data_IF_374513987669
#
_entry.id   IF_374513987669
#
_cell.length_a   1.000
_cell.length_b   1.000
_cell.length_c   1.000
_cell.angle_alpha   90.00
_cell.angle_beta   90.00
_cell.angle_gamma   90.00
#
_symmetry.space_group_name_H-M   'P 1'
#
loop_
_entity.id
_entity.type
_entity.pdbx_description
1 polymer ?
#
# COMPACT_ATOMS: atom_id res chain seq x y z
N UNK A 1 14.73 12.88 3.16
CA UNK A 1 14.43 11.81 2.58
C UNK A 1 13.91 11.74 1.15
N UNK A 2 14.31 10.25 0.76
CA UNK A 2 13.35 9.76 -0.85
C UNK A 2 12.20 9.34 -0.75
N UNK A 3 11.18 9.65 -1.07
CA UNK A 3 9.93 9.40 -0.92
C UNK A 3 9.86 7.62 -0.73
N UNK A 4 10.52 6.85 -1.08
CA UNK A 4 10.82 5.43 -1.16
C UNK A 4 11.28 5.35 -0.04
N UNK A 5 12.30 5.99 0.77
CA UNK A 5 12.90 5.67 1.98
C UNK A 5 11.64 6.20 3.34
N UNK A 6 10.84 6.79 2.86
CA UNK A 6 9.19 7.41 3.17
C UNK A 6 8.64 6.02 3.46
N UNK A 7 8.65 5.79 2.03
CA UNK A 7 7.49 4.35 2.33
C UNK A 7 8.04 3.36 2.34
N UNK A 8 9.41 2.84 2.95
CA UNK A 8 10.10 1.90 3.21
C UNK A 8 10.14 2.16 5.13
N UNK A 9 10.46 3.41 5.47
CA UNK A 9 10.15 3.22 7.29
C UNK A 9 8.61 3.12 7.20
N UNK A 10 7.72 3.65 6.72
CA UNK A 10 6.09 3.25 7.08
C UNK A 10 5.94 1.34 6.97
N UNK A 11 6.43 1.13 5.90
CA UNK A 11 6.85 -0.55 5.90
C UNK A 11 7.32 -1.33 7.08
N UNK A 12 8.45 -0.40 7.36
CA UNK A 12 9.17 -1.37 8.25
C UNK A 12 8.62 -1.53 9.72
N UNK A 13 8.05 -0.27 10.21
CA UNK A 13 7.36 -0.30 11.37
C UNK A 13 6.01 -1.20 11.60
N UNK A 14 5.27 -1.02 10.09
CA UNK A 14 3.99 -1.59 9.76
C UNK A 14 4.29 -3.32 10.44
N UNK A 15 5.18 -3.47 9.59
CA UNK A 15 6.10 -5.00 9.20
C UNK A 15 6.36 -5.85 10.46
N UNK A 16 7.30 -4.56 11.62
CA UNK A 16 7.50 -5.07 12.81
C UNK A 16 6.63 -5.62 13.89
N UNK A 17 5.74 -4.27 13.97
CA UNK A 17 4.36 -4.61 14.69
C UNK A 17 3.55 -5.52 14.89
N UNK A 18 3.40 -6.05 13.22
CA UNK A 18 2.66 -6.96 13.52
C UNK A 18 3.69 -8.47 13.68
N UNK A 19 5.13 -8.68 13.69
CA UNK A 19 5.57 -9.49 13.46
C UNK A 19 5.90 -9.62 14.93
N UNK A 20 5.67 -8.45 15.57
CA UNK A 20 6.15 -8.53 17.24
C UNK A 20 4.65 -9.16 17.96
N UNK A 21 3.49 -9.09 17.27
CA UNK A 21 2.39 -9.36 18.01
C UNK A 21 2.43 -11.07 17.85
N UNK A 22 3.01 -11.42 16.75
CA UNK A 22 3.06 -13.00 16.73
C UNK A 22 3.17 -14.16 17.79
N UNK A 23 4.19 -13.49 18.63
CA UNK A 23 4.60 -14.30 19.77
C UNK A 23 3.93 -13.63 21.08
N UNK A 24 3.41 -14.46 22.24
CA UNK A 24 2.45 -14.24 23.36
C UNK A 24 3.77 -13.42 24.24
N UNK A 25 4.79 -13.66 24.11
CA UNK A 25 5.91 -13.19 25.35
C UNK A 25 6.96 -12.79 24.59
N UNK A 26 6.93 -11.35 24.64
CA UNK A 26 8.34 -10.50 24.32
C UNK A 26 9.18 -9.86 25.27
N UNK A 27 10.11 -9.91 25.20
CA UNK A 27 10.30 -8.59 26.08
C UNK A 27 10.19 -6.98 26.01
N UNK A 28 10.37 -6.33 26.45
CA UNK A 28 9.95 -4.89 26.41
C UNK A 28 10.69 -4.23 25.71
N UNK A 29 10.96 -3.62 24.63
CA UNK A 29 11.89 -2.69 23.36
C UNK A 29 12.33 -4.27 22.29
N UNK A 30 11.35 -5.06 22.26
CA UNK A 30 11.60 -6.01 21.39
C UNK A 30 11.46 -5.60 19.95
N UNK A 31 10.25 -4.62 19.67
CA UNK A 31 10.44 -4.12 18.16
C UNK A 31 11.33 -2.94 17.83
N UNK A 32 11.78 -2.23 19.26
CA UNK A 32 13.32 -1.67 18.59
C UNK A 32 14.36 -2.56 17.86
N UNK A 33 14.38 -3.53 18.79
CA UNK A 33 14.98 -4.53 18.14
C UNK A 33 15.17 -5.11 16.78
N UNK A 34 13.68 -5.79 16.35
CA UNK A 34 13.37 -5.72 15.41
C UNK A 34 13.78 -5.34 13.76
N UNK A 35 13.36 -3.64 14.61
CA UNK A 35 13.30 -2.42 13.63
C UNK A 35 14.83 -2.23 13.09
N UNK A 36 15.93 -2.43 14.22
CA UNK A 36 16.96 -2.69 14.23
C UNK A 36 17.47 -3.53 13.03
N UNK A 37 16.75 -4.90 13.32
CA UNK A 37 17.46 -5.77 12.69
C UNK A 37 17.39 -4.97 11.26
N UNK A 38 15.66 -4.52 10.90
CA UNK A 38 15.63 -4.26 9.40
C UNK A 38 15.92 -3.70 8.98
N UNK A 39 16.84 -2.71 8.98
CA UNK A 39 18.12 -1.92 8.90
C UNK A 39 19.32 -2.46 8.03
N UNK A 40 20.05 -3.60 8.92
CA UNK A 40 20.88 -4.40 8.36
C UNK A 40 20.24 -5.92 7.34
N UNK A 41 18.92 -5.69 7.54
CA UNK A 41 18.61 -6.76 6.55
C UNK A 41 18.52 -6.08 4.75
N UNK A 42 18.44 -4.29 5.08
CA UNK A 42 17.98 -4.19 3.95
C UNK A 42 19.60 -4.79 2.70
N UNK A 43 18.95 -4.52 1.79
CA UNK A 43 19.69 -4.55 0.12
C UNK A 43 19.19 -4.22 -1.17
N UNK A 44 19.82 -3.17 -1.23
CA UNK A 44 19.48 -2.48 -2.53
C UNK A 44 18.10 -2.23 -2.50
N UNK A 45 16.63 -2.19 -2.91
CA UNK A 45 15.58 -1.69 -3.09
C UNK A 45 14.61 -3.10 -2.10
N UNK A 46 15.54 -4.11 -1.48
CA UNK A 46 14.78 -4.93 -0.70
C UNK A 46 15.52 -5.57 0.17
N UNK A 47 14.72 -7.07 0.88
CA UNK A 47 15.75 -7.47 2.03
C UNK A 47 15.79 -8.75 1.87
N UNK A 48 17.32 -9.20 2.83
CA UNK A 48 17.75 -9.79 2.52
C UNK A 48 16.96 -11.32 2.71
N UNK A 49 16.25 -11.29 4.08
CA UNK A 49 15.27 -12.19 4.64
C UNK A 49 14.08 -12.26 3.25
N UNK A 50 13.81 -13.40 3.59
CA UNK A 50 12.70 -13.66 1.94
C UNK A 50 11.47 -12.91 2.10
N UNK A 51 10.93 -13.21 3.66
CA UNK A 51 9.50 -12.81 4.15
C UNK A 51 9.57 -11.75 4.22
N UNK A 52 10.41 -10.85 4.99
CA UNK A 52 10.26 -9.33 4.64
C UNK A 52 10.44 -8.74 2.97
N UNK A 53 11.09 -9.44 2.38
CA UNK A 53 11.66 -9.04 0.76
C UNK A 53 10.00 -9.18 0.20
N UNK A 54 9.24 -10.15 0.30
CA UNK A 54 7.86 -10.70 -0.06
C UNK A 54 7.21 -9.67 0.41
N UNK A 55 6.86 -9.61 1.43
CA UNK A 55 6.11 -8.35 2.37
C UNK A 55 6.14 -6.89 2.30
N UNK A 56 7.23 -6.98 1.52
CA UNK A 56 7.62 -5.28 0.88
C UNK A 56 7.35 -4.88 -0.49
N UNK A 57 7.64 -6.16 -1.34
CA UNK A 57 7.56 -6.15 -2.39
C UNK A 57 5.50 -6.27 -2.41
N UNK A 58 4.89 -6.69 -1.69
CA UNK A 58 3.08 -7.12 -1.15
C UNK A 58 2.76 -5.87 -0.78
N UNK A 59 3.54 -5.29 -0.74
CA UNK A 59 3.30 -3.74 0.44
C UNK A 59 3.33 -2.51 -0.81
N UNK A 60 4.52 -2.64 -1.71
CA UNK A 60 4.18 -1.59 -2.64
C UNK A 60 3.58 -2.17 -3.61
N UNK A 61 3.24 -3.38 -4.25
CA UNK A 61 1.84 -3.79 -5.08
C UNK A 61 0.43 -3.17 -4.65
N UNK A 62 0.24 -3.41 -3.04
CA UNK A 62 -1.19 -3.10 -2.53
C UNK A 62 -1.30 -1.62 -2.78
N UNK A 63 -0.15 -0.29 -3.02
CA UNK A 63 0.02 1.06 -3.01
C UNK A 63 0.30 1.18 -4.40
N UNK A 64 0.29 0.58 -5.33
CA UNK A 64 0.70 0.96 -6.86
C UNK A 64 -0.98 0.72 -7.35
N UNK A 65 -2.21 0.86 -6.58
CA UNK A 65 -3.58 0.59 -6.77
C UNK A 65 -3.93 1.82 -8.08
N UNK A 66 -3.64 1.06 -9.05
CA UNK A 66 -4.43 2.04 -10.74
C UNK A 66 -5.42 2.85 -9.46
N UNK A 67 -5.16 4.02 -10.57
CA UNK A 67 -6.31 5.06 -9.96
C UNK A 67 -6.95 5.45 -11.23
N UNK A 68 -7.95 5.09 -12.00
CA UNK A 68 -8.86 5.30 -13.15
C UNK A 68 -9.55 6.47 -12.87
N UNK A 69 -8.92 7.49 -13.94
CA UNK A 69 -9.75 8.90 -14.53
C UNK A 69 -11.21 8.48 -15.15
N UNK A 70 -12.26 8.89 -14.93
CA UNK A 70 -13.44 8.72 -15.74
C UNK A 70 -13.77 10.27 -16.71
N UNK A 71 -13.51 9.99 -17.72
CA UNK A 71 -13.57 11.28 -18.31
C UNK A 71 -14.65 11.98 -18.16
N UNK A 72 -14.37 13.50 -18.45
CA UNK A 72 -15.78 14.52 -18.32
C UNK A 72 -16.53 14.09 -19.34
N UNK A 73 -18.02 14.10 -19.25
CA UNK A 73 -18.94 14.00 -20.46
C UNK A 73 -19.64 15.35 -20.37
N UNK A 74 -19.57 16.61 -20.77
CA UNK A 74 -19.68 17.95 -20.64
C UNK A 74 -20.60 18.21 -22.06
N UNK A 75 -20.20 17.68 -22.89
CA UNK A 75 -21.24 17.45 -24.15
C UNK A 75 -22.41 16.95 -23.90
N UNK A 76 -22.93 16.13 -22.64
CA UNK A 76 -23.98 15.44 -22.32
C UNK A 76 -24.87 16.25 -21.24
N UNK A 77 -27.04 16.18 -21.41
CA UNK A 77 -27.47 16.74 -20.30
C UNK A 77 -26.94 15.71 -19.09
N UNK A 78 -27.12 17.11 -18.04
CA UNK A 78 -26.49 16.67 -16.83
C UNK A 78 -27.15 15.27 -16.09
N UNK A 79 -28.13 15.46 -16.22
CA UNK A 79 -28.59 13.72 -16.12
C UNK A 79 -27.65 12.72 -16.53
N UNK A 80 -27.70 12.83 -17.58
CA UNK A 80 -26.68 11.54 -18.87
C UNK A 80 -25.40 11.35 -17.90
N UNK A 81 -25.13 12.41 -17.96
CA UNK A 81 -23.12 12.72 -17.88
C UNK A 81 -23.03 12.40 -16.08
N UNK A 82 -24.01 12.49 -15.30
CA UNK A 82 -24.07 12.16 -14.15
C UNK A 82 -24.16 10.30 -14.27
N UNK A 83 -25.23 9.94 -14.74
CA UNK A 83 -25.59 8.42 -14.58
C UNK A 83 -24.59 7.59 -14.99
N UNK A 84 -23.94 8.09 -16.67
CA UNK A 84 -22.51 7.35 -16.94
C UNK A 84 -21.61 7.29 -15.81
N UNK A 85 -21.21 8.52 -15.47
CA UNK A 85 -20.55 8.61 -14.47
C UNK A 85 -20.63 7.62 -13.18
N UNK A 86 -21.74 7.75 -13.08
CA UNK A 86 -22.07 6.57 -11.46
C UNK A 86 -21.94 5.46 -12.36
N UNK A 87 -22.08 4.94 -12.80
CA UNK A 87 -22.33 3.43 -13.42
C UNK A 87 -20.58 3.05 -13.63
N UNK A 88 -19.87 3.97 -14.37
CA UNK A 88 -18.57 3.81 -15.03
C UNK A 88 -18.13 3.26 -13.61
N UNK A 89 -17.94 4.54 -12.60
CA UNK A 89 -17.36 4.24 -11.36
C UNK A 89 -17.48 2.83 -10.60
N UNK A 90 -19.12 2.68 -10.72
CA UNK A 90 -19.57 1.09 -9.71
C UNK A 90 -18.75 0.28 -10.42
N UNK A 91 -19.04 -0.19 -11.96
CA UNK A 91 -18.18 -1.43 -12.61
C UNK A 91 -16.84 -1.08 -12.57
N UNK A 92 -16.02 0.04 -12.41
CA UNK A 92 -15.00 0.08 -12.16
C UNK A 92 -14.07 -0.45 -10.48
N UNK A 93 -15.08 -0.06 -9.74
CA UNK A 93 -14.73 -0.34 -8.00
C UNK A 93 -15.07 -1.74 -8.29
N UNK A 94 -16.49 -2.48 -8.42
CA UNK A 94 -16.37 -4.01 -8.87
C UNK A 94 -15.62 -4.79 -9.03
N UNK A 95 -14.49 -4.40 -10.50
CA UNK A 95 -13.29 -4.52 -10.34
C UNK A 95 -11.92 -4.63 -9.83
N UNK A 96 -12.18 -3.85 -8.14
CA UNK A 96 -11.08 -3.54 -7.50
C UNK A 96 -10.34 -2.53 -7.90
N UNK A 97 -10.68 -1.85 -8.74
CA UNK A 97 -9.51 -0.64 -9.09
C UNK A 97 -10.54 0.87 -8.51
N UNK A 98 -9.51 1.74 -7.97
CA UNK A 98 -10.04 2.77 -7.55
C UNK A 98 -10.22 3.98 -8.51
N UNK A 99 -11.19 4.45 -8.23
CA UNK A 99 -11.52 6.00 -9.36
C UNK A 99 -11.52 7.27 -8.56
N UNK A 100 -10.77 8.35 -9.18
CA UNK A 100 -10.31 9.13 -8.86
C UNK A 100 -11.86 9.83 -8.04
N UNK A 101 -11.97 10.83 -6.85
CA UNK A 101 -12.83 11.57 -6.77
C UNK A 101 -13.38 12.58 -8.01
#
# INVERSE_FOLDING_TARGET
MSNQDERRAVFEIAFVKKTASLKKSRPDGYEEVLLKGMEFNRVGDSYKNPVAGSAWWAWNASREAVVVEIPSFDDYPASMARDMQESLRSIIEAQGLKVKP
#
